data_IF_316760076704
#
_entry.id   IF_316760076704
#
_cell.length_a   1.000
_cell.length_b   1.000
_cell.length_c   1.000
_cell.angle_alpha   90.00
_cell.angle_beta   90.00
_cell.angle_gamma   90.00
#
_symmetry.space_group_name_H-M   'P 1'
#
loop_
_entity.id
_entity.type
_entity.pdbx_description
1 polymer ?
#
# COMPACT_ATOMS: atom_id res chain seq x y z
N UNK A 1 22.20 -22.10 44.92
CA UNK A 1 20.93 -20.71 43.96
C UNK A 1 21.65 -21.28 43.00
N UNK A 2 21.38 -21.64 41.87
CA UNK A 2 21.46 -21.73 40.27
C UNK A 2 20.28 -22.22 39.32
N UNK A 3 19.29 -21.89 39.89
CA UNK A 3 18.43 -21.77 38.58
C UNK A 3 17.55 -20.39 38.38
N UNK A 4 18.26 -19.86 38.49
CA UNK A 4 17.03 -18.32 38.39
C UNK A 4 17.63 -17.98 37.04
N UNK A 5 18.91 -18.06 36.31
CA UNK A 5 19.59 -17.35 35.14
C UNK A 5 18.96 -18.33 33.65
N UNK A 6 18.40 -19.05 33.65
CA UNK A 6 17.79 -20.15 32.54
C UNK A 6 16.49 -19.56 32.09
N UNK A 7 15.31 -19.14 32.76
CA UNK A 7 14.03 -18.79 32.73
C UNK A 7 13.99 -17.42 31.98
N UNK A 8 15.05 -16.29 32.42
CA UNK A 8 15.01 -15.40 31.57
C UNK A 8 15.70 -15.40 29.77
N UNK A 9 16.35 -16.10 29.62
CA UNK A 9 16.65 -16.33 28.39
C UNK A 9 15.44 -16.95 27.26
N UNK A 10 14.90 -17.53 27.48
CA UNK A 10 13.56 -17.87 26.79
C UNK A 10 12.48 -16.86 26.56
N UNK A 11 12.27 -16.50 27.62
CA UNK A 11 11.66 -15.12 27.15
C UNK A 11 11.39 -13.98 26.67
N UNK A 12 13.02 -14.00 26.04
CA UNK A 12 13.81 -13.31 24.70
C UNK A 12 13.32 -13.53 23.66
N UNK A 13 13.14 -14.47 23.24
CA UNK A 13 12.89 -14.92 22.37
C UNK A 13 11.57 -15.38 21.29
N UNK A 14 10.37 -15.11 22.29
CA UNK A 14 8.84 -14.61 21.34
C UNK A 14 8.88 -13.29 21.80
N UNK A 15 9.63 -12.30 21.79
CA UNK A 15 9.41 -11.31 22.01
C UNK A 15 10.07 -10.68 19.84
N UNK A 16 10.75 -11.30 19.05
CA UNK A 16 10.55 -11.12 18.14
C UNK A 16 10.06 -11.29 16.97
N UNK A 17 8.95 -12.14 17.11
CA UNK A 17 8.33 -12.48 15.80
C UNK A 17 6.61 -11.54 16.00
N UNK A 18 6.94 -10.57 15.74
CA UNK A 18 5.99 -9.27 15.37
C UNK A 18 6.19 -9.30 14.05
N UNK A 19 6.26 -9.69 13.07
CA UNK A 19 6.36 -9.84 11.46
C UNK A 19 5.31 -9.64 11.26
N UNK A 20 4.90 -7.64 10.47
CA UNK A 20 4.00 -7.75 9.78
C UNK A 20 3.96 -8.39 8.45
N UNK A 21 2.44 -9.35 8.67
CA UNK A 21 2.28 -10.29 7.51
C UNK A 21 1.38 -9.39 6.38
N UNK A 22 1.79 -9.69 5.50
CA UNK A 22 1.10 -8.58 3.90
C UNK A 22 0.83 -10.01 3.56
N UNK A 23 -0.36 -10.14 3.30
CA UNK A 23 -0.88 -10.00 1.61
C UNK A 23 -0.66 -10.00 0.45
N UNK A 24 -0.93 -10.61 -0.38
CA UNK A 24 -0.79 -9.91 -1.98
C UNK A 24 -2.16 -10.35 -2.16
N UNK A 25 -2.65 -9.05 -2.93
CA UNK A 25 -4.27 -9.42 -3.61
C UNK A 25 -3.51 -9.51 -5.42
N UNK A 26 -4.17 -10.24 -5.57
CA UNK A 26 -3.99 -10.43 -7.32
C UNK A 26 -5.40 -11.15 -7.84
N UNK A 27 -6.51 -10.15 -7.89
CA UNK A 27 -7.83 -10.11 -8.95
C UNK A 27 -7.62 -10.03 -9.87
N UNK A 28 -8.82 -10.05 -10.79
CA UNK A 28 -8.65 -10.13 -12.64
C UNK A 28 -7.66 -8.43 -12.78
N UNK A 29 -9.07 -7.50 -12.58
CA UNK A 29 -9.02 -6.40 -12.35
C UNK A 29 -7.23 -5.26 -12.29
N UNK A 30 -6.89 -5.76 -10.65
CA UNK A 30 -5.73 -4.92 -10.46
C UNK A 30 -4.43 -5.45 -11.08
N UNK A 31 -4.80 -7.13 -11.51
CA UNK A 31 -3.56 -7.51 -12.69
C UNK A 31 -3.69 -6.87 -13.89
N UNK A 32 -4.77 -6.80 -14.42
CA UNK A 32 -5.28 -5.66 -16.18
C UNK A 32 -4.66 -4.68 -15.90
N UNK A 33 -5.28 -3.88 -14.83
CA UNK A 33 -4.27 -2.02 -14.74
C UNK A 33 -2.71 -2.53 -14.28
N UNK A 34 -2.31 -3.76 -14.02
CA UNK A 34 -0.99 -3.54 -13.59
C UNK A 34 -0.13 -4.14 -14.67
N UNK A 35 -0.65 -4.42 -15.80
CA UNK A 35 -0.16 -4.98 -16.99
C UNK A 35 -0.31 -3.36 -17.66
N UNK A 36 -1.83 -2.40 -18.13
CA UNK A 36 -1.60 -1.48 -18.45
C UNK A 36 -0.58 -0.79 -17.94
N UNK A 37 0.09 -0.46 -16.79
CA UNK A 37 0.92 0.53 -16.34
C UNK A 37 2.20 0.32 -17.20
N UNK A 38 2.26 -1.28 -16.88
CA UNK A 38 3.60 -1.93 -17.20
C UNK A 38 3.58 -1.63 -19.36
N UNK A 39 2.62 -1.81 -19.37
CA UNK A 39 3.01 -1.26 -20.99
C UNK A 39 3.12 -0.06 -21.66
N UNK A 40 2.40 0.47 -20.55
CA UNK A 40 2.75 2.46 -21.30
C UNK A 40 3.75 2.85 -20.18
N UNK A 41 4.04 2.38 -19.24
CA UNK A 41 5.23 2.65 -18.76
C UNK A 41 6.62 2.03 -18.37
N UNK A 42 7.41 1.70 -19.33
CA UNK A 42 8.24 0.46 -19.63
C UNK A 42 9.40 0.63 -18.54
N UNK A 43 9.38 2.28 -17.92
CA UNK A 43 10.67 1.40 -16.86
C UNK A 43 10.17 1.66 -15.26
N UNK A 44 8.56 1.10 -15.37
CA UNK A 44 8.29 0.40 -14.25
C UNK A 44 8.37 -1.07 -14.41
N UNK A 45 9.55 -1.54 -13.36
CA UNK A 45 10.10 -2.79 -12.99
C UNK A 45 9.10 -3.75 -12.52
N UNK A 46 8.35 -3.35 -11.38
CA UNK A 46 7.47 -4.33 -10.71
C UNK A 46 6.57 -3.35 -10.16
N UNK A 47 5.24 -3.87 -9.98
CA UNK A 47 4.40 -4.02 -9.17
C UNK A 47 3.87 -4.29 -8.29
N UNK A 48 3.37 -4.31 -7.36
CA UNK A 48 2.59 -5.33 -5.95
C UNK A 48 1.89 -4.25 -5.46
N UNK A 49 0.70 -5.14 -5.51
CA UNK A 49 -0.48 -4.84 -4.76
C UNK A 49 -0.62 -6.15 -2.89
N UNK A 50 -0.97 -4.93 -2.47
CA UNK A 50 -0.84 -6.06 -1.22
C UNK A 50 -1.49 -5.22 -0.11
N UNK A 51 -2.12 -5.89 1.22
CA UNK A 51 -2.93 -5.62 2.17
C UNK A 51 -2.34 -6.30 3.54
N UNK A 52 -2.39 -5.39 4.50
CA UNK A 52 -1.97 -6.28 6.00
C UNK A 52 -3.01 -5.45 6.96
N UNK A 53 -3.11 -5.96 7.91
CA UNK A 53 -4.32 -6.11 9.20
C UNK A 53 -4.18 -4.59 9.67
N UNK A 54 -3.25 -3.63 9.90
CA UNK A 54 -2.89 -2.85 10.48
C UNK A 54 -2.20 -1.23 9.84
N UNK A 55 -2.32 -1.35 8.41
CA UNK A 55 -1.92 -0.27 7.86
C UNK A 55 -2.46 -0.34 6.49
N UNK A 56 -3.69 -1.36 6.01
CA UNK A 56 -4.31 -1.60 5.09
C UNK A 56 -3.84 -1.72 3.69
N UNK A 57 -4.51 -1.16 2.47
CA UNK A 57 -3.66 -1.75 1.16
C UNK A 57 -2.84 -0.47 0.19
N UNK A 58 -1.91 -1.11 0.10
CA UNK A 58 -0.88 -1.21 -0.52
C UNK A 58 -0.03 -0.88 -2.22
N UNK A 59 0.10 0.24 -3.06
CA UNK A 59 0.09 -0.41 -4.38
C UNK A 59 1.88 0.24 -4.26
N UNK A 60 2.46 -0.77 -4.70
CA UNK A 60 4.06 -0.64 -4.75
C UNK A 60 4.46 -0.40 -5.80
N UNK A 61 4.91 0.69 -6.48
CA UNK A 61 5.67 0.17 -7.95
C UNK A 61 6.90 0.93 -7.43
N UNK A 62 7.71 -0.17 -8.69
CA UNK A 62 9.62 0.20 -8.50
C UNK A 62 10.20 -0.05 -9.77
N UNK A 63 10.44 1.23 -9.86
CA UNK A 63 11.25 1.82 -11.31
C UNK A 63 12.19 0.88 -11.48
N UNK A 64 12.92 1.29 -12.76
CA UNK A 64 14.10 0.82 -13.26
C UNK A 64 15.67 1.96 -13.41
N UNK A 65 14.83 3.33 -13.60
CA UNK A 65 15.32 4.60 -13.74
C UNK A 65 14.22 5.71 -13.20
N UNK A 66 14.73 6.57 -12.03
CA UNK A 66 13.87 7.66 -11.86
C UNK A 66 13.28 8.12 -12.70
N UNK A 67 11.31 8.13 -12.91
CA UNK A 67 10.80 8.85 -13.12
C UNK A 67 10.50 10.17 -13.71
N UNK A 68 10.31 10.41 -14.54
CA UNK A 68 9.97 12.27 -14.21
C UNK A 68 8.86 12.54 -13.58
N UNK A 69 8.32 13.64 -13.07
CA UNK A 69 6.94 13.76 -12.41
C UNK A 69 5.78 13.79 -12.70
N UNK A 70 5.80 14.23 -14.34
CA UNK A 70 4.52 14.15 -15.05
C UNK A 70 4.33 12.41 -14.78
N UNK A 71 5.18 11.64 -15.20
CA UNK A 71 4.73 10.29 -14.86
C UNK A 71 4.61 9.11 -14.04
N UNK A 72 4.82 10.21 -12.89
CA UNK A 72 5.00 9.63 -11.37
C UNK A 72 3.00 10.02 -11.53
N UNK A 73 2.71 11.28 -11.48
CA UNK A 73 1.67 11.68 -11.10
C UNK A 73 0.30 11.12 -12.17
N UNK A 74 0.73 10.49 -13.57
CA UNK A 74 -0.11 10.07 -14.21
C UNK A 74 -0.28 8.43 -13.94
N UNK A 75 0.64 7.61 -13.49
CA UNK A 75 0.70 6.50 -12.81
C UNK A 75 -0.15 6.79 -11.31
N UNK A 76 -0.05 7.69 -10.66
CA UNK A 76 -0.95 8.20 -9.37
C UNK A 76 -2.29 8.10 -9.93
N UNK A 77 -2.72 9.16 -11.11
CA UNK A 77 -3.78 9.14 -11.45
C UNK A 77 -4.65 8.03 -11.77
N UNK A 78 -3.76 6.95 -12.66
CA UNK A 78 -4.50 5.99 -12.87
C UNK A 78 -4.70 4.74 -12.10
N UNK A 79 -4.10 4.83 -11.49
CA UNK A 79 -4.57 3.82 -9.94
C UNK A 79 -5.30 4.27 -8.81
N UNK A 80 -5.26 5.66 -8.75
CA UNK A 80 -6.48 6.51 -8.03
C UNK A 80 -7.78 6.46 -8.74
N UNK A 81 -7.79 6.63 -9.75
CA UNK A 81 -9.19 6.39 -10.59
C UNK A 81 -9.75 4.63 -10.33
N UNK A 82 -8.63 4.07 -10.48
CA UNK A 82 -9.13 2.28 -10.11
C UNK A 82 -9.71 2.54 -8.54
N UNK A 83 -9.21 2.85 -7.53
CA UNK A 83 -9.33 2.83 -6.19
C UNK A 83 -10.52 3.50 -6.18
N UNK A 84 -11.22 4.64 -6.97
CA UNK A 84 -12.54 5.48 -6.76
C UNK A 84 -13.64 4.51 -7.64
N UNK A 85 -13.56 3.11 -8.35
CA UNK A 85 -14.10 2.78 -9.19
C UNK A 85 -15.24 1.55 -8.67
N UNK A 86 -15.68 0.90 -8.38
CA UNK A 86 -16.77 -0.02 -8.15
C UNK A 86 -15.95 -1.11 -8.21
N UNK A 87 -15.15 -1.61 -9.00
CA UNK A 87 -14.62 -2.89 -9.22
C UNK A 87 -13.67 -3.08 -8.02
N UNK A 88 -12.82 -1.61 -7.99
CA UNK A 88 -12.10 -1.66 -6.41
C UNK A 88 -13.23 -2.16 -5.23
N UNK A 89 -14.17 -0.98 -4.85
CA UNK A 89 -15.07 -1.58 -3.74
C UNK A 89 -15.43 -2.92 -3.86
N UNK A 90 -16.12 -3.95 -4.62
CA UNK A 90 -15.93 -4.93 -4.91
C UNK A 90 -15.43 -6.25 -4.66
N UNK A 91 -14.35 -5.81 -6.11
CA UNK A 91 -13.63 -7.24 -5.42
C UNK A 91 -12.20 -7.06 -4.75
N UNK A 92 -11.87 -5.52 -4.39
CA UNK A 92 -10.52 -5.71 -3.49
C UNK A 92 -11.24 -5.05 -1.75
N UNK A 93 -11.78 -4.41 -1.70
CA UNK A 93 -12.37 -4.20 -0.27
C UNK A 93 -13.19 -4.85 0.07
N UNK A 94 -14.20 -5.45 -0.43
CA UNK A 94 -15.32 -6.37 -0.01
C UNK A 94 -14.94 -7.73 -0.10
N UNK A 95 -14.65 -8.26 -1.33
CA UNK A 95 -14.62 -9.87 -1.56
C UNK A 95 -12.62 -10.18 -1.01
N UNK A 96 -12.14 -9.29 -0.78
CA UNK A 96 -10.57 -9.30 -0.60
C UNK A 96 -10.08 -9.22 0.57
N UNK A 97 -10.44 -7.99 0.99
CA UNK A 97 -10.13 -7.44 2.44
C UNK A 97 -10.67 -7.14 3.47
N UNK A 98 -12.35 -7.22 3.56
CA UNK A 98 -12.87 -7.68 4.54
C UNK A 98 -13.32 -8.67 4.70
N UNK A 99 -13.52 -9.48 3.98
CA UNK A 99 -13.48 -11.42 4.03
C UNK A 99 -11.80 -11.97 4.40
N UNK A 100 -10.86 -10.93 4.60
CA UNK A 100 -9.73 -11.45 5.46
C UNK A 100 -9.41 -11.01 6.46
N UNK A 101 -10.31 -9.46 7.32
CA UNK A 101 -10.49 -8.89 8.26
C UNK A 101 -11.39 -8.88 9.12
N UNK A 102 -12.67 -8.96 8.23
CA UNK A 102 -13.43 -8.90 8.95
C UNK A 102 -14.22 -8.79 10.58
N UNK A 103 -13.29 -9.57 11.79
CA UNK A 103 -13.89 -9.70 13.01
C UNK A 103 -12.92 -8.40 13.67
N UNK A 104 -12.04 -7.65 13.23
CA UNK A 104 -10.99 -6.70 13.82
C UNK A 104 -11.20 -5.61 13.58
N UNK A 105 -11.32 -5.21 12.45
CA UNK A 105 -11.63 -3.81 11.95
C UNK A 105 -13.05 -2.57 11.96
N UNK A 106 -13.21 -1.92 12.71
CA UNK A 106 -14.31 -1.24 12.48
C UNK A 106 -14.17 0.23 11.15
N UNK A 107 -13.55 -0.28 10.61
CA UNK A 107 -13.33 0.97 9.03
C UNK A 107 -12.59 0.55 7.96
N UNK A 108 -12.97 0.73 6.94
CA UNK A 108 -12.06 0.77 5.87
C UNK A 108 -10.73 1.00 5.82
N UNK A 109 -9.56 0.08 5.42
CA UNK A 109 -8.54 0.21 5.12
C UNK A 109 -8.33 1.88 4.27
N UNK A 110 -6.94 2.39 5.08
CA UNK A 110 -6.43 3.30 4.31
C UNK A 110 -5.49 2.57 2.65
N UNK A 111 -5.44 3.46 2.09
CA UNK A 111 -4.79 2.97 0.48
C UNK A 111 -3.48 4.00 0.84
N UNK A 112 -2.68 3.22 -0.27
CA UNK A 112 -1.67 3.73 -0.21
C UNK A 112 -0.46 3.36 -1.76
N UNK A 113 0.02 4.73 -1.98
CA UNK A 113 0.21 4.17 -3.81
C UNK A 113 2.26 4.72 -3.09
N UNK A 114 3.01 3.91 -3.59
CA UNK A 114 4.59 3.87 -2.93
C UNK A 114 5.28 3.85 -4.23
N UNK A 115 6.00 4.64 -4.71
CA UNK A 115 6.72 4.80 -5.41
C UNK A 115 8.05 4.44 -4.94
N UNK A 116 9.10 3.45 -5.43
CA UNK A 116 10.78 3.07 -5.22
C UNK A 116 11.24 3.60 -6.70
N UNK A 117 11.78 5.01 -6.56
CA UNK A 117 11.65 5.64 -7.90
C UNK A 117 13.73 5.12 -8.45
N UNK A 118 14.11 4.54 -7.80
CA UNK A 118 15.77 4.26 -7.90
C UNK A 118 15.84 2.43 -7.56
N UNK A 119 14.91 1.86 -6.93
CA UNK A 119 15.11 0.39 -6.96
C UNK A 119 15.74 0.10 -5.45
N UNK A 120 16.12 0.90 -4.55
CA UNK A 120 17.17 0.72 -3.44
C UNK A 120 16.23 0.38 -2.39
N UNK A 121 14.85 -0.09 -2.79
CA UNK A 121 13.71 -0.93 -1.85
C UNK A 121 12.67 0.02 -0.92
N UNK A 122 13.31 1.16 -0.82
CA UNK A 122 12.52 2.45 -0.11
C UNK A 122 11.92 2.98 -0.77
N UNK A 123 10.89 3.88 -0.21
CA UNK A 123 9.93 4.32 -0.85
C UNK A 123 10.35 6.13 -1.50
N UNK A 124 10.47 6.84 -2.00
CA UNK A 124 10.84 8.22 -2.26
C UNK A 124 9.52 9.19 -2.58
N UNK A 125 8.47 8.58 -3.01
CA UNK A 125 7.40 9.13 -2.64
C UNK A 125 6.33 8.37 -2.60
N UNK A 126 5.47 9.15 -2.16
CA UNK A 126 3.73 7.98 -1.53
C UNK A 126 2.50 9.09 -1.40
N UNK A 127 1.87 8.71 -2.15
CA UNK A 127 0.51 9.22 -2.10
C UNK A 127 -0.58 8.19 -1.23
N UNK A 128 -1.34 9.01 -0.02
CA UNK A 128 -1.90 8.25 0.83
C UNK A 128 -3.35 9.09 0.95
N UNK A 129 -4.46 7.92 0.71
CA UNK A 129 -5.66 8.50 1.19
C UNK A 129 -6.34 7.59 2.70
N UNK A 130 -6.98 8.06 3.35
CA UNK A 130 -7.52 7.88 4.42
C UNK A 130 -9.09 7.72 3.95
N UNK A 131 -9.78 6.46 4.40
CA UNK A 131 -11.14 6.47 4.22
C UNK A 131 -12.02 7.25 4.66
N UNK A 132 -12.47 7.81 4.19
CA UNK A 132 -14.12 8.59 4.97
C UNK A 132 -15.08 8.30 4.31
N UNK A 133 -16.68 8.23 5.09
CA UNK A 133 -17.90 7.56 4.06
C UNK A 133 -18.42 8.93 3.29
N UNK A 134 -18.34 9.62 3.76
CA UNK A 134 -18.40 11.10 2.82
C UNK A 134 -17.69 11.19 1.52
N UNK A 135 -16.43 10.95 1.64
CA UNK A 135 -15.58 11.47 0.25
C UNK A 135 -15.09 10.46 -0.36
N UNK A 136 -15.34 8.75 0.52
CA UNK A 136 -14.67 7.35 0.28
C UNK A 136 -13.19 7.86 0.11
N UNK A 137 -12.41 7.37 -0.95
CA UNK A 137 -10.74 7.49 -1.43
C UNK A 137 -10.56 8.39 -2.03
N UNK A 138 -11.32 10.05 -1.81
CA UNK A 138 -11.20 11.18 -3.13
C UNK A 138 -10.19 11.72 -2.35
N UNK A 139 -10.01 11.69 -1.24
CA UNK A 139 -8.85 13.05 -0.81
C UNK A 139 -7.46 12.08 -0.89
N UNK A 140 -6.50 12.76 -1.00
CA UNK A 140 -5.36 12.46 -1.36
C UNK A 140 -4.33 13.69 -0.51
N UNK A 141 -3.23 12.41 0.20
CA UNK A 141 -1.93 13.34 0.46
C UNK A 141 -0.72 12.81 0.09
N UNK A 142 0.28 13.87 -0.43
CA UNK A 142 1.88 13.76 -0.95
C UNK A 142 2.49 13.53 -0.20
N UNK A 143 3.65 12.96 -0.10
CA UNK A 143 5.01 13.02 0.65
C UNK A 143 6.14 12.57 0.36
N UNK A 144 7.09 13.12 -0.03
CA UNK A 144 8.41 13.12 -0.38
C UNK A 144 9.25 12.33 0.29
N UNK A 145 9.04 11.93 1.54
CA UNK A 145 9.45 10.89 2.69
C UNK A 145 8.83 10.46 3.84
N UNK A 146 9.16 9.20 3.94
CA UNK A 146 7.95 8.55 4.81
C UNK A 146 7.42 9.09 6.64
N UNK A 147 8.64 10.04 6.73
CA UNK A 147 8.79 10.95 7.32
C UNK A 147 8.00 11.71 7.87
N UNK A 148 7.39 12.49 6.34
CA UNK A 148 7.29 14.06 6.33
C UNK A 148 5.57 13.92 6.56
N UNK A 149 5.00 15.33 7.13
CA UNK A 149 3.21 15.70 6.68
C UNK A 149 3.10 15.90 5.44
N UNK A 150 2.19 14.79 5.07
CA UNK A 150 1.79 15.18 3.71
C UNK A 150 1.27 16.20 3.55
N UNK A 151 1.01 16.74 2.00
CA UNK A 151 0.59 17.56 1.26
C UNK A 151 -0.78 17.11 1.17
N UNK A 152 -1.76 18.28 1.08
CA UNK A 152 -3.23 18.11 0.73
C UNK A 152 -3.03 18.02 -0.82
N UNK A 153 -3.42 17.13 -1.71
CA UNK A 153 -3.52 17.17 -3.29
C UNK A 153 -4.80 17.81 -3.38
N UNK A 154 -5.21 18.62 -3.75
CA UNK A 154 -6.25 19.57 -3.92
C UNK A 154 -6.96 18.87 -5.46
N UNK A 155 -7.79 18.26 -5.48
CA UNK A 155 -8.26 17.60 -7.04
C UNK A 155 -8.76 18.84 -7.75
N UNK A 156 -8.52 18.89 -8.72
CA UNK A 156 -9.38 19.75 -9.80
C UNK A 156 -10.32 18.67 -10.53
#
# INVERSE_FOLDING_TARGET
>A
MKSQKVIVGLASILLLSGCATYQKINTADSRELSNELKDQFDDIKKIKLQMHRHGGIEWNITWRNPPSEEESFEVFHLIRDYINSEDFEQNILEDTFIEAYQSDTLRDPDVRINFDMNNDKKFDRQFTSFYNELTKYRIWYYSEDYISNGVLIENN
#
